data_IF_718632471275
#
_entry.id   IF_718632471275
#
_cell.length_a   1.000
_cell.length_b   1.000
_cell.length_c   1.000
_cell.angle_alpha   90.00
_cell.angle_beta   90.00
_cell.angle_gamma   90.00
#
_symmetry.space_group_name_H-M   'P 1'
#
loop_
_entity.id
_entity.type
_entity.pdbx_description
1 polymer ?
#
# COMPACT_ATOMS: atom_id res chain seq x y z
N UNK A 1 -15.69 -8.71 -14.63
CA UNK A 1 -14.90 -7.73 -13.40
C UNK A 1 -13.41 -8.27 -13.19
N UNK A 2 -13.34 -9.62 -13.02
CA UNK A 2 -11.79 -9.95 -12.71
C UNK A 2 -10.87 -10.33 -13.71
N UNK A 3 -11.38 -10.42 -14.84
CA UNK A 3 -9.75 -9.93 -15.88
C UNK A 3 -9.55 -8.73 -16.34
N UNK A 4 -11.03 -7.43 -16.11
CA UNK A 4 -10.24 -6.13 -15.87
C UNK A 4 -9.29 -6.39 -15.06
N UNK A 5 -9.73 -6.79 -13.28
CA UNK A 5 -8.99 -6.44 -12.14
C UNK A 5 -6.99 -6.78 -12.69
N UNK A 6 -7.15 -8.32 -12.80
CA UNK A 6 -6.15 -8.89 -13.35
C UNK A 6 -5.17 -7.70 -14.33
N UNK A 7 -5.84 -7.60 -15.48
CA UNK A 7 -5.24 -6.89 -16.81
C UNK A 7 -4.20 -5.38 -15.96
N UNK A 8 -4.79 -4.67 -14.80
CA UNK A 8 -4.40 -3.80 -14.32
C UNK A 8 -3.31 -4.18 -13.02
N UNK A 9 -3.83 -5.55 -12.53
CA UNK A 9 -2.95 -5.54 -11.78
C UNK A 9 -1.55 -5.99 -12.11
N UNK A 10 -1.21 -6.03 -13.30
CA UNK A 10 -0.33 -6.51 -14.10
C UNK A 10 0.99 -5.14 -14.45
N UNK A 11 0.22 -4.14 -14.90
CA UNK A 11 0.99 -2.60 -14.84
C UNK A 11 1.99 -2.65 -13.77
N UNK A 12 2.76 -2.28 -14.48
CA UNK A 12 4.15 -2.48 -13.36
C UNK A 12 4.42 -0.84 -13.85
N UNK A 13 4.44 -0.42 -12.30
CA UNK A 13 5.14 1.10 -12.06
C UNK A 13 6.60 1.52 -12.26
N UNK A 14 6.84 2.40 -12.52
CA UNK A 14 8.34 3.31 -13.06
C UNK A 14 8.21 3.62 -11.95
N UNK A 15 9.67 3.32 -11.20
CA UNK A 15 10.19 4.20 -10.25
C UNK A 15 11.82 4.49 -10.31
N UNK A 16 11.70 5.66 -10.34
CA UNK A 16 13.18 6.30 -9.85
C UNK A 16 14.59 6.00 -9.74
N UNK A 17 14.75 4.43 -9.40
CA UNK A 17 15.86 4.47 -9.05
C UNK A 17 16.27 2.94 -10.13
N UNK A 18 15.05 2.29 -11.15
CA UNK A 18 14.98 1.94 -12.14
C UNK A 18 15.12 2.69 -12.99
N UNK A 19 14.64 3.98 -13.32
CA UNK A 19 14.78 4.96 -14.40
C UNK A 19 16.22 5.52 -14.57
N UNK A 20 16.63 5.89 -13.56
CA UNK A 20 17.97 5.93 -13.18
C UNK A 20 19.33 5.17 -13.79
N UNK A 21 18.63 3.71 -13.42
CA UNK A 21 19.71 1.97 -13.83
C UNK A 21 19.36 2.26 -15.53
N UNK A 22 18.14 2.78 -15.77
CA UNK A 22 17.68 2.26 -17.55
C UNK A 22 18.33 3.65 -18.08
N UNK A 23 18.46 4.47 -18.05
CA UNK A 23 19.34 5.30 -18.48
C UNK A 23 20.51 5.47 -18.54
N UNK A 24 21.37 4.96 -17.13
CA UNK A 24 22.62 4.35 -17.28
C UNK A 24 22.82 2.84 -17.82
N UNK A 25 22.19 2.19 -18.05
CA UNK A 25 22.42 0.63 -19.18
C UNK A 25 22.62 1.16 -20.90
N UNK A 26 23.07 2.04 -21.07
CA UNK A 26 24.17 1.97 -21.87
C UNK A 26 25.37 1.16 -22.14
N UNK A 27 25.55 1.15 -21.07
CA UNK A 27 26.95 0.56 -20.27
C UNK A 27 26.93 -0.40 -19.71
N UNK A 28 26.93 -1.52 -19.64
CA UNK A 28 27.39 -3.00 -19.05
C UNK A 28 27.08 -3.42 -17.85
N UNK A 29 26.20 -3.36 -16.97
CA UNK A 29 26.18 -4.22 -15.87
C UNK A 29 25.07 -5.20 -15.78
N UNK A 30 25.17 -6.44 -15.88
CA UNK A 30 24.05 -7.54 -15.69
C UNK A 30 22.69 -7.31 -15.05
N UNK A 31 21.49 -7.04 -14.91
CA UNK A 31 20.32 -6.67 -14.52
C UNK A 31 20.56 -7.80 -13.29
N UNK A 32 20.43 -7.19 -12.07
CA UNK A 32 20.15 -7.90 -10.38
C UNK A 32 18.53 -8.30 -10.84
N UNK A 33 18.40 -9.52 -9.81
CA UNK A 33 17.11 -10.65 -9.86
C UNK A 33 16.39 -9.93 -9.65
N UNK A 34 15.16 -9.67 -10.38
CA UNK A 34 13.89 -8.93 -10.43
C UNK A 34 13.30 -10.13 -9.25
N UNK A 35 12.74 -9.67 -7.71
CA UNK A 35 12.42 -10.76 -7.02
C UNK A 35 10.79 -10.20 -7.02
N UNK A 36 10.39 -10.94 -8.29
CA UNK A 36 8.68 -11.06 -8.59
C UNK A 36 8.04 -11.44 -7.38
N UNK A 37 7.38 -10.02 -6.64
CA UNK A 37 6.25 -9.93 -5.87
C UNK A 37 4.94 -11.00 -5.66
N UNK A 38 5.35 -11.70 -4.89
CA UNK A 38 4.60 -13.22 -5.08
C UNK A 38 2.77 -12.66 -4.62
N UNK A 39 2.45 -11.36 -4.54
CA UNK A 39 1.25 -11.02 -4.45
C UNK A 39 1.81 -9.52 -5.67
N UNK A 40 1.30 -9.34 -7.02
CA UNK A 40 0.97 -8.02 -7.43
C UNK A 40 0.72 -6.55 -6.56
N UNK A 41 1.24 -5.36 -6.55
CA UNK A 41 0.90 -4.45 -6.02
C UNK A 41 -0.06 -4.32 -5.74
N UNK A 42 -1.26 -4.18 -6.71
CA UNK A 42 -2.54 -3.57 -6.30
C UNK A 42 -3.29 -4.61 -5.93
N UNK A 43 -2.93 -5.62 -5.81
CA UNK A 43 -3.55 -6.68 -5.21
C UNK A 43 -3.46 -6.20 -3.49
N UNK A 44 -1.98 -6.46 -2.92
CA UNK A 44 -1.99 -5.76 -1.60
C UNK A 44 -2.52 -4.53 -1.20
N UNK A 45 -2.45 -3.48 -2.08
CA UNK A 45 -3.20 -2.02 -2.19
C UNK A 45 -4.39 -2.55 -1.35
N UNK A 46 -5.42 -3.27 -2.34
CA UNK A 46 -6.89 -3.71 -2.12
C UNK A 46 -6.85 -4.60 -0.70
N UNK A 47 -6.06 -5.19 -0.18
CA UNK A 47 -5.77 -6.05 0.68
C UNK A 47 -5.78 -4.84 1.90
N UNK A 48 -4.75 -4.06 2.24
CA UNK A 48 -4.80 -3.29 3.00
C UNK A 48 -5.97 -2.27 2.83
N UNK A 49 -6.18 -1.74 2.40
CA UNK A 49 -7.52 -1.15 2.06
C UNK A 49 -8.63 -1.41 2.97
N UNK A 50 -9.09 -2.57 2.51
CA UNK A 50 -10.12 -3.31 3.15
C UNK A 50 -10.34 -3.48 4.49
N UNK A 51 -8.52 -3.81 5.00
CA UNK A 51 -8.44 -4.11 6.27
C UNK A 51 -8.76 -3.05 6.97
N UNK A 52 -7.98 -1.87 6.53
CA UNK A 52 -8.34 -0.22 7.10
C UNK A 52 -9.95 -0.08 7.72
N UNK A 53 -10.46 -0.48 6.48
CA UNK A 53 -11.98 0.05 6.62
C UNK A 53 -12.40 -1.16 7.48
N UNK A 54 -12.25 -2.42 7.96
CA UNK A 54 -12.63 -2.97 9.13
C UNK A 54 -12.58 -2.71 10.15
N UNK A 55 -11.12 -2.03 10.70
CA UNK A 55 -10.63 -1.62 11.41
C UNK A 55 -11.13 -0.59 12.44
N UNK A 56 -11.33 0.44 11.29
CA UNK A 56 -11.91 2.03 11.09
C UNK A 56 -13.85 2.03 11.71
N UNK A 57 -14.24 0.75 11.23
CA UNK A 57 -15.57 0.31 11.56
C UNK A 57 -15.98 -1.13 12.53
N UNK A 58 -15.01 -1.02 13.13
CA UNK A 58 -14.98 -2.24 13.88
C UNK A 58 -15.46 -1.78 15.32
N UNK A 59 -15.50 -0.60 15.82
CA UNK A 59 -15.91 -0.55 16.87
C UNK A 59 -17.60 0.73 16.82
N UNK A 60 -18.11 0.99 15.53
CA UNK A 60 -18.98 1.85 15.16
C UNK A 60 -19.71 1.35 14.03
N UNK A 61 -20.88 2.32 13.39
CA UNK A 61 -21.76 2.25 12.36
C UNK A 61 -21.42 1.18 11.04
N UNK A 62 -20.98 0.07 11.02
CA UNK A 62 -21.02 -0.82 10.33
C UNK A 62 -22.12 -0.86 8.75
N UNK A 63 -23.19 -0.35 9.05
CA UNK A 63 -23.98 -0.25 8.00
C UNK A 63 -23.71 0.59 7.38
N UNK A 64 -23.48 1.66 7.22
CA UNK A 64 -22.86 2.63 6.52
C UNK A 64 -21.12 2.22 5.86
N UNK A 65 -20.93 1.74 6.10
CA UNK A 65 -19.26 1.17 5.61
C UNK A 65 -19.17 0.92 4.51
N UNK A 66 -18.20 1.35 3.56
CA UNK A 66 -17.93 1.51 2.31
C UNK A 66 -17.71 -0.30 1.84
N UNK A 67 -18.77 -0.36 1.05
CA UNK A 67 -18.94 -2.21 0.80
C UNK A 67 -16.86 -2.46 -0.11
N UNK A 68 -16.95 -3.72 -0.10
CA UNK A 68 -15.74 -3.96 -0.94
C UNK A 68 -15.53 -3.79 -2.46
N UNK A 69 -16.32 -3.72 -2.87
CA UNK A 69 -16.77 -3.34 -4.62
C UNK A 69 -16.15 -2.27 -4.69
N UNK A 70 -17.06 -0.88 -3.71
CA UNK A 70 -16.39 0.16 -4.20
C UNK A 70 -14.77 0.37 -3.71
N UNK A 71 -14.73 0.11 -2.45
CA UNK A 71 -12.71 0.10 -2.56
C UNK A 71 -11.85 -0.49 -3.73
N UNK A 72 -12.62 -1.88 -4.12
CA UNK A 72 -11.61 -2.57 -4.81
C UNK A 72 -11.49 -1.72 -6.42
N UNK A 73 -13.15 -1.00 -6.77
CA UNK A 73 -12.87 -0.72 -8.15
C UNK A 73 -12.28 0.51 -8.04
N UNK A 74 -12.70 1.96 -7.13
CA UNK A 74 -11.55 2.71 -6.90
C UNK A 74 -10.45 2.72 -7.07
N UNK A 75 -10.14 1.92 -5.89
CA UNK A 75 -8.58 1.71 -5.80
C UNK A 75 -7.56 1.15 -7.43
N UNK A 76 -8.55 0.11 -8.20
CA UNK A 76 -7.84 0.22 -8.90
C UNK A 76 -8.08 0.78 -10.09
N UNK A 77 -9.06 1.87 -10.62
CA UNK A 77 -9.17 3.01 -11.74
C UNK A 77 -7.63 3.34 -11.21
N UNK A 78 -8.01 4.33 -9.85
CA UNK A 78 -6.71 5.40 -9.09
C UNK A 78 -5.17 4.49 -9.62
N UNK A 79 -4.67 3.22 -8.97
CA UNK A 79 -3.88 2.86 -9.53
C UNK A 79 -3.35 2.68 -11.04
N UNK A 80 -4.22 2.12 -11.84
CA UNK A 80 -4.16 2.15 -13.21
C UNK A 80 -3.86 3.55 -13.86
N UNK A 81 -4.58 4.59 -13.39
CA UNK A 81 -4.08 5.82 -13.37
C UNK A 81 -3.09 6.37 -12.69
N UNK A 82 -2.05 6.19 -11.82
CA UNK A 82 -1.29 6.49 -11.79
C UNK A 82 -0.09 5.75 -11.72
N UNK A 83 -0.50 5.12 -12.17
CA UNK A 83 1.22 4.14 -13.03
C UNK A 83 1.13 4.49 -14.06
N UNK A 84 -0.13 4.95 -15.06
CA UNK A 84 0.53 5.34 -16.64
C UNK A 84 0.84 6.98 -16.71
N UNK A 85 0.34 7.06 -15.61
CA UNK A 85 0.90 8.64 -15.29
C UNK A 85 2.31 9.08 -15.06
N UNK A 86 2.62 8.59 -13.74
CA UNK A 86 3.44 8.92 -13.17
C UNK A 86 4.81 7.94 -12.57
N UNK A 87 5.77 8.74 -12.23
CA UNK A 87 7.36 8.10 -11.23
C UNK A 87 7.13 7.95 -10.18
N UNK A 88 7.43 6.87 -9.14
CA UNK A 88 7.36 7.06 -7.95
C UNK A 88 8.86 6.45 -7.61
N UNK A 89 9.13 7.18 -6.27
CA UNK A 89 10.32 6.63 -5.38
C UNK A 89 10.05 5.21 -5.35
N UNK A 90 9.19 4.88 -4.58
CA UNK A 90 9.32 3.43 -3.89
C UNK A 90 7.16 2.85 -3.90
N UNK A 91 7.12 1.76 -3.33
CA UNK A 91 5.64 1.21 -3.43
C UNK A 91 5.16 1.74 -2.45
N UNK A 92 5.08 2.46 -1.27
CA UNK A 92 5.19 3.35 -0.25
C UNK A 92 4.27 4.39 -0.67
N UNK A 93 5.08 5.41 -1.76
CA UNK A 93 4.43 6.59 -2.32
C UNK A 93 3.60 6.38 -3.50
N UNK A 94 3.47 5.34 -4.16
CA UNK A 94 2.86 4.68 -5.31
C UNK A 94 1.58 4.27 -4.67
N UNK A 95 1.59 3.69 -3.35
CA UNK A 95 0.21 3.43 -2.28
C UNK A 95 -0.46 4.50 -2.12
N UNK A 96 0.29 5.35 -1.44
CA UNK A 96 -0.60 6.86 -0.90
C UNK A 96 -0.93 7.95 -2.34
N UNK A 97 -0.49 7.65 -3.40
CA UNK A 97 -0.72 8.38 -4.14
C UNK A 97 -2.00 7.42 -4.97
N UNK A 98 -2.12 6.27 -5.27
CA UNK A 98 -3.21 5.53 -5.37
C UNK A 98 -4.41 6.06 -4.72
N UNK A 99 -4.24 5.96 -3.39
CA UNK A 99 -5.28 6.33 -2.11
C UNK A 99 -5.95 7.77 -2.62
N UNK A 100 -4.56 8.29 -2.43
CA UNK A 100 -5.46 9.93 -2.82
C UNK A 100 -6.03 10.45 -4.01
N UNK A 101 -5.75 9.63 -5.24
CA UNK A 101 -6.57 9.49 -6.60
C UNK A 101 -8.04 8.94 -6.59
N UNK A 102 -8.44 8.46 -5.25
CA UNK A 102 -9.64 7.25 -5.61
C UNK A 102 -11.29 8.30 -5.53
N UNK A 103 -11.25 9.69 -4.67
CA UNK A 103 -11.55 10.24 -5.04
C UNK A 103 -12.19 10.98 -6.52
N UNK A 104 -11.16 10.79 -7.30
CA UNK A 104 -11.30 11.34 -8.56
C UNK A 104 -12.04 10.84 -9.57
N UNK A 105 -12.17 9.69 -8.51
CA UNK A 105 -13.16 8.13 -9.71
C UNK A 105 -14.63 8.14 -9.44
N UNK A 106 -15.25 9.37 -8.57
CA UNK A 106 -16.50 9.23 -7.77
C UNK A 106 -17.21 10.29 -9.00
N UNK A 107 -18.29 9.78 -10.10
CA UNK A 107 -19.05 11.25 -10.62
C UNK A 107 -19.79 11.74 -9.30
N UNK A 108 -20.27 12.76 -9.93
CA UNK A 108 -21.16 13.40 -9.69
C UNK A 108 -22.23 13.70 -10.27
N UNK A 109 -22.71 12.99 -11.16
CA UNK A 109 -24.19 13.20 -12.52
C UNK A 109 -24.91 13.58 -11.57
N UNK A 110 -26.21 13.94 -12.82
CA UNK A 110 -28.01 14.44 -12.25
C UNK A 110 -28.53 13.30 -12.28
N UNK A 111 -29.05 12.30 -11.54
CA UNK A 111 -29.87 11.44 -11.61
C UNK A 111 -31.25 12.06 -10.67
N UNK A 112 -32.41 11.93 -11.53
CA UNK A 112 -34.13 12.49 -11.19
C UNK A 112 -33.75 13.92 -10.46
N UNK A 113 -33.07 14.55 -11.59
CA UNK A 113 -33.09 15.80 -11.08
C UNK A 113 -32.39 16.63 -10.13
N UNK A 114 -31.25 15.59 -9.26
CA UNK A 114 -30.52 16.03 -8.72
C UNK A 114 -29.08 15.64 -8.06
N UNK A 115 -28.09 16.64 -8.04
CA UNK A 115 -26.29 15.80 -8.06
C UNK A 115 -26.40 14.71 -7.14
N UNK A 116 -26.27 13.14 -7.84
CA UNK A 116 -25.92 12.32 -7.41
C UNK A 116 -24.55 11.53 -7.01
N UNK A 117 -24.28 10.35 -7.19
CA UNK A 117 -22.89 9.54 -7.14
C UNK A 117 -22.82 8.66 -7.81
N UNK A 118 -21.91 8.49 -8.71
CA UNK A 118 -21.91 7.02 -9.58
C UNK A 118 -20.34 6.90 -9.93
N UNK A 119 -19.81 5.63 -9.40
CA UNK A 119 -18.85 4.89 -9.73
C UNK A 119 -19.35 3.34 -10.58
N UNK A 120 -19.15 3.39 -11.63
CA UNK A 120 -19.34 2.90 -12.97
C UNK A 120 -18.41 1.56 -12.94
N UNK A 121 -19.32 0.70 -13.08
CA UNK A 121 -18.48 -1.04 -13.51
C UNK A 121 -18.03 -0.73 -14.95
N UNK A 122 -16.99 -0.50 -15.14
CA UNK A 122 -16.16 -0.72 -16.10
C UNK A 122 -16.41 -2.06 -17.10
N UNK A 123 -16.96 -2.97 -16.71
CA UNK A 123 -17.31 -4.53 -17.10
C UNK A 123 -18.92 -4.62 -17.61
N UNK A 124 -19.57 -3.43 -17.03
CA UNK A 124 -21.31 -3.90 -17.15
C UNK A 124 -21.90 -2.51 -17.41
N UNK A 125 -22.59 -1.99 -18.49
CA UNK A 125 -22.96 -0.91 -18.77
C UNK A 125 -23.76 -0.23 -17.64
N UNK A 126 -24.32 0.64 -17.47
CA UNK A 126 -25.47 1.05 -16.82
C UNK A 126 -25.22 0.62 -15.07
N UNK A 127 -24.15 -0.33 -14.75
CA UNK A 127 -24.15 -0.59 -13.22
C UNK A 127 -23.43 0.84 -12.66
N UNK A 128 -24.33 0.89 -11.66
CA UNK A 128 -23.55 2.02 -10.88
C UNK A 128 -23.28 1.37 -8.99
N UNK A 129 -22.08 1.17 -8.78
CA UNK A 129 -21.47 0.52 -7.29
C UNK A 129 -22.29 1.75 -6.54
N UNK A 130 -22.94 3.21 -6.87
CA UNK A 130 -22.57 4.08 -5.58
C UNK A 130 -24.40 4.01 -5.48
N UNK A 131 -25.20 3.54 -6.52
CA UNK A 131 -26.93 3.60 -5.90
C UNK A 131 -27.20 3.42 -4.46
N UNK A 132 -26.50 2.67 -3.55
CA UNK A 132 -27.08 2.68 -1.96
C UNK A 132 -26.82 3.81 -1.53
N UNK A 133 -25.86 4.60 -1.85
CA UNK A 133 -25.20 6.07 -1.67
C UNK A 133 -26.17 6.94 -1.53
N UNK A 134 -26.62 6.98 -2.79
CA UNK A 134 -27.88 7.94 -3.39
C UNK A 134 -29.23 7.69 -2.99
N UNK A 135 -29.38 6.32 -2.54
CA UNK A 135 -31.03 5.72 -1.34
C UNK A 135 -30.47 6.12 0.55
N UNK A 136 -29.36 6.16 0.61
CA UNK A 136 -28.90 6.58 2.22
C UNK A 136 -27.51 7.52 1.99
N UNK A 137 -27.83 9.04 2.53
CA UNK A 137 -27.38 9.83 2.21
C UNK A 137 -25.91 9.93 3.08
N UNK A 138 -26.01 9.07 4.42
CA UNK A 138 -25.26 8.83 5.25
C UNK A 138 -23.99 7.91 4.45
N UNK A 139 -24.27 7.28 3.78
CA UNK A 139 -23.18 6.20 2.90
C UNK A 139 -22.01 7.37 2.46
N UNK A 140 -22.37 8.21 1.74
CA UNK A 140 -20.87 8.93 1.04
C UNK A 140 -20.14 9.57 1.98
N UNK A 141 -20.76 10.80 3.01
CA UNK A 141 -19.98 10.88 4.13
C UNK A 141 -19.25 10.09 4.70
N UNK A 142 -19.78 8.93 5.11
CA UNK A 142 -19.10 7.64 5.75
C UNK A 142 -17.74 7.15 4.87
N UNK A 143 -17.80 7.07 3.28
CA UNK A 143 -16.61 6.79 2.82
C UNK A 143 -15.79 7.93 2.90
N UNK A 144 -16.03 9.01 2.51
CA UNK A 144 -14.91 10.05 2.42
C UNK A 144 -14.32 10.27 4.13
N UNK A 145 -15.07 10.18 5.25
CA UNK A 145 -14.37 10.21 6.52
C UNK A 145 -13.30 8.86 6.57
N UNK A 146 -13.91 7.69 5.88
CA UNK A 146 -12.84 6.61 6.37
C UNK A 146 -11.85 6.53 4.82
N UNK A 147 -12.07 7.53 4.06
CA UNK A 147 -11.15 8.01 2.97
C UNK A 147 -9.88 8.97 3.59
N UNK A 148 -10.37 10.24 3.94
CA UNK A 148 -9.42 10.46 4.81
C UNK A 148 -8.44 10.46 5.69
N UNK A 149 -8.97 9.34 6.93
CA UNK A 149 -8.40 8.74 8.18
C UNK A 149 -7.49 7.94 7.09
N UNK A 150 -7.36 6.90 6.11
CA UNK A 150 -6.83 5.85 5.38
C UNK A 150 -4.97 7.39 4.97
N UNK A 151 -5.95 7.79 3.85
CA UNK A 151 -4.91 8.52 3.49
C UNK A 151 -3.73 9.14 4.56
N UNK A 152 -4.27 9.64 5.40
CA UNK A 152 -3.50 10.25 6.78
C UNK A 152 -3.18 9.66 7.37
N UNK A 153 -3.42 7.78 7.59
CA UNK A 153 -2.63 7.20 8.30
C UNK A 153 -1.65 6.54 7.55
N UNK A 154 -1.51 6.30 5.81
CA UNK A 154 -0.62 5.82 5.07
C UNK A 154 0.46 6.74 4.75
N UNK A 155 0.32 8.44 4.65
CA UNK A 155 0.82 9.20 4.71
C UNK A 155 1.99 9.36 5.76
N UNK A 156 1.35 9.45 7.06
CA UNK A 156 2.45 9.17 8.69
C UNK A 156 2.99 7.84 8.32
N UNK A 157 2.83 6.98 7.91
CA UNK A 157 3.66 5.74 7.63
C UNK A 157 4.53 5.58 6.82
N UNK A 158 4.27 6.41 5.56
CA UNK A 158 5.56 6.97 4.61
C UNK A 158 6.44 7.78 4.99
N UNK A 159 5.64 8.54 6.37
CA UNK A 159 7.16 9.96 6.34
C UNK A 159 7.86 9.16 7.83
N UNK A 160 7.29 8.27 9.11
CA UNK A 160 7.49 7.64 9.81
C UNK A 160 8.79 6.64 9.46
N UNK A 161 9.43 6.20 8.77
CA UNK A 161 10.47 5.52 7.83
C UNK A 161 11.33 5.47 7.64
N UNK A 162 12.07 5.37 8.81
CA UNK A 162 13.67 5.87 9.54
C UNK A 162 13.08 6.44 11.41
N UNK A 163 12.21 6.01 11.98
CA UNK A 163 12.17 6.57 13.12
C UNK A 163 11.01 5.63 13.52
N UNK A 164 11.49 5.35 14.97
CA UNK A 164 10.87 4.33 15.94
C UNK A 164 9.14 4.52 16.47
N UNK A 165 8.64 5.31 15.51
CA UNK A 165 7.10 5.36 15.84
C UNK A 165 6.18 4.60 14.66
N UNK A 166 6.82 3.59 13.85
CA UNK A 166 6.14 3.15 12.79
C UNK A 166 5.14 1.72 13.49
N UNK A 167 5.58 1.23 15.19
CA UNK A 167 4.82 0.11 15.50
C UNK A 167 3.52 0.88 16.01
N UNK A 168 3.36 2.24 16.56
CA UNK A 168 2.38 2.65 17.35
C UNK A 168 1.56 2.81 16.09
N UNK A 169 1.88 3.45 14.97
CA UNK A 169 0.74 3.60 13.61
C UNK A 169 0.04 2.46 13.20
N UNK A 170 1.40 1.56 12.83
CA UNK A 170 0.44 0.16 12.30
C UNK A 170 -0.46 -0.22 13.38
N UNK A 171 -0.33 -0.51 14.39
CA UNK A 171 -0.82 -0.77 15.70
C UNK A 171 -2.80 -0.25 15.15
N UNK A 172 -2.48 1.37 15.39
CA UNK A 172 -3.89 2.11 14.98
C UNK A 172 -4.49 1.43 13.73
N UNK A 173 -3.61 1.41 12.51
CA UNK A 173 -4.44 1.03 11.29
C UNK A 173 -4.52 0.02 11.01
N UNK A 174 -3.85 -0.97 11.67
CA UNK A 174 -4.28 -2.71 10.95
C UNK A 174 -4.75 -3.11 12.25
N UNK A 175 -4.73 -3.13 13.23
CA UNK A 175 -4.91 -4.00 14.46
C UNK A 175 -3.60 -4.45 14.93
N UNK A 176 -3.57 -4.29 16.38
CA UNK A 176 -2.17 -4.77 16.77
C UNK A 176 -1.95 -6.16 16.67
N UNK A 177 -2.92 -7.48 16.38
CA UNK A 177 -2.91 -8.44 16.33
C UNK A 177 -1.75 -8.82 14.90
N UNK A 178 -1.97 -8.16 13.85
CA UNK A 178 -1.15 -8.19 12.56
C UNK A 178 0.48 -7.78 12.73
N UNK A 179 0.39 -6.02 13.50
CA UNK A 179 1.35 -5.82 13.51
C UNK A 179 2.53 -6.24 14.32
N UNK A 180 1.82 -6.59 15.60
CA UNK A 180 2.55 -6.94 16.22
C UNK A 180 3.38 -8.57 15.71
N UNK A 181 2.67 -9.36 15.14
CA UNK A 181 3.12 -10.04 14.33
C UNK A 181 4.56 -9.90 13.74
N UNK A 182 4.22 -9.43 12.62
CA UNK A 182 4.52 -8.45 11.68
C UNK A 182 6.10 -8.02 12.23
N UNK A 183 6.39 -7.70 13.37
CA UNK A 183 7.56 -6.82 13.85
C UNK A 183 7.77 -7.67 14.47
N UNK A 184 7.26 -8.52 15.36
CA UNK A 184 8.20 -9.63 15.98
C UNK A 184 8.43 -10.43 15.13
N UNK A 185 8.23 -10.96 14.00
CA UNK A 185 8.80 -11.67 13.07
C UNK A 185 10.65 -10.85 12.77
N UNK A 186 10.07 -9.68 12.27
CA UNK A 186 11.47 -8.89 11.89
C UNK A 186 12.71 -8.93 13.28
N UNK A 187 11.67 -8.65 14.25
CA UNK A 187 12.64 -8.41 15.64
C UNK A 187 13.39 -9.76 15.74
N UNK A 188 12.80 -10.80 15.87
CA UNK A 188 13.00 -12.59 15.68
C UNK A 188 13.91 -12.66 14.55
N UNK A 189 13.86 -12.17 13.47
CA UNK A 189 14.69 -12.39 12.65
C UNK A 189 16.38 -11.73 12.57
N UNK A 190 15.99 -9.90 13.18
CA UNK A 190 17.41 -9.22 13.40
C UNK A 190 17.97 -10.28 14.72
N UNK A 191 17.54 -10.52 15.90
CA UNK A 191 17.47 -11.15 17.04
C UNK A 191 18.44 -12.34 16.44
N UNK A 192 17.71 -13.49 15.64
CA UNK A 192 18.13 -14.32 15.53
C UNK A 192 19.54 -14.59 14.28
N UNK A 193 19.41 -13.10 13.45
CA UNK A 193 20.53 -13.40 13.21
C UNK A 193 21.91 -12.53 13.37
N UNK A 194 21.92 -11.82 15.01
CA UNK A 194 22.62 -11.19 15.90
C UNK A 194 23.61 -12.40 16.83
N UNK A 195 22.22 -13.46 16.82
CA UNK A 195 22.75 -14.87 17.63
C UNK A 195 23.88 -15.69 16.81
N UNK A 196 23.25 -15.82 15.40
CA UNK A 196 24.30 -16.47 14.67
C UNK A 196 25.67 -15.71 13.94
N UNK A 197 25.77 -14.77 14.10
CA UNK A 197 26.84 -14.15 13.89
C UNK A 197 26.54 -13.33 12.36
N UNK A 198 25.24 -13.71 11.45
CA UNK A 198 25.12 -13.30 10.35
C UNK A 198 24.92 -12.72 10.26
N UNK A 199 24.53 -11.03 11.58
CA UNK A 199 24.14 -9.97 11.13
C UNK A 199 25.27 -9.10 10.49
N UNK A 200 24.59 -8.19 9.62
CA UNK A 200 26.24 -7.68 8.54
C UNK A 200 25.12 -6.14 7.99
N UNK A 201 25.91 -5.12 7.50
CA UNK A 201 25.57 -3.66 7.13
C UNK A 201 25.90 -3.71 5.22
N UNK A 202 24.70 -3.54 4.77
CA UNK A 202 25.74 -3.13 3.10
C UNK A 202 25.46 -2.03 3.29
N UNK A 203 26.24 -1.55 2.08
CA UNK A 203 25.84 0.10 1.68
C UNK A 203 24.78 0.58 1.09
N UNK A 204 23.75 -0.05 0.68
CA UNK A 204 22.40 0.08 -0.12
C UNK A 204 21.61 -0.76 0.66
N UNK A 205 21.20 -1.82 1.18
CA UNK A 205 20.91 -2.78 1.81
C UNK A 205 20.29 -2.52 3.25
N UNK A 206 21.52 -1.63 3.66
CA UNK A 206 21.43 -1.61 5.32
C UNK A 206 21.32 -3.01 5.62
N UNK A 207 20.64 -3.25 7.07
CA UNK A 207 20.70 -4.29 7.98
C UNK A 207 20.25 -5.75 7.27
N UNK A 208 21.13 -6.73 7.32
CA UNK A 208 21.14 -7.51 6.68
C UNK A 208 21.26 -9.10 7.36
N UNK A 209 20.60 -9.85 7.54
CA UNK A 209 20.91 -11.60 7.43
C UNK A 209 21.63 -12.32 6.36
N UNK A 210 21.67 -11.74 5.40
CA UNK A 210 22.10 -12.82 4.55
C UNK A 210 23.87 -11.95 3.94
N UNK A 211 24.46 -12.90 3.84
CA UNK A 211 26.16 -12.41 2.89
C UNK A 211 25.41 -11.96 1.29
N UNK A 212 26.11 -10.64 1.79
CA UNK A 212 25.92 -9.93 0.57
C UNK A 212 27.66 -8.71 0.25
N UNK A 213 27.88 -8.95 -0.92
CA UNK A 213 28.93 -8.80 -1.36
C UNK A 213 29.18 -6.99 -0.65
N UNK A 214 30.76 -6.63 -0.33
CA UNK A 214 31.08 -5.45 0.38
C UNK A 214 30.18 -5.69 1.49
N UNK A 215 29.64 -6.50 2.30
CA UNK A 215 29.13 -6.62 3.52
C UNK A 215 29.96 -6.27 4.46
N UNK A 216 29.59 -5.26 6.14
CA UNK A 216 30.37 -5.45 6.70
C UNK A 216 29.92 -5.90 8.05
N UNK A 217 30.17 -6.98 8.44
CA UNK A 217 29.55 -7.67 10.18
C UNK A 217 29.23 -6.83 11.03
N UNK A 218 27.90 -6.68 11.55
CA UNK A 218 28.05 -5.88 12.82
C UNK A 218 28.33 -6.72 13.88
N UNK A 219 29.44 -5.77 14.75
CA UNK A 219 29.79 -6.49 16.33
C UNK A 219 28.96 -6.85 16.98
N UNK A 220 29.01 -7.67 17.58
CA UNK A 220 28.45 -8.53 18.88
C UNK A 220 28.75 -7.77 20.18
N UNK A 221 27.54 -7.14 20.17
CA UNK A 221 27.38 -6.30 21.76
C UNK A 221 27.07 -7.12 22.90
N UNK A 222 27.97 -7.25 23.31
CA UNK A 222 28.87 -7.89 24.57
C UNK A 222 28.57 -6.94 25.73
N UNK A 223 27.70 -6.82 26.47
CA UNK A 223 27.50 -5.93 27.89
C UNK A 223 29.26 -5.81 28.27
N UNK A 224 29.52 -7.19 28.66
CA UNK A 224 31.31 -6.58 28.72
C UNK A 224 32.32 -6.96 27.82
N UNK A 225 32.55 -5.62 27.21
CA UNK A 225 33.24 -5.87 26.21
C UNK A 225 34.92 -6.52 26.05
N UNK A 226 35.01 -8.10 25.08
CA UNK A 226 36.26 -8.46 24.93
C UNK A 226 36.30 -8.69 23.63
#
# INVERSE_FOLDING_TARGET
YKTLFDERAALRPTFVGKFIAMQRDEATVEPFPVREAVKGILRRIVQLLKRHRDVFYQNNTQDVAPISVIITTLAMQSYAYCVRNHVFHDEMDLLVETIRMMPHFIDRPILDGRRGYAILNETTNGENFADNWNKDERRAPAFYAWHAQTLSDFEVLRDAVGQDRVSLNMERSFGSGVTGRVLGNRVNAVSDGRKSGLLSVAPVVGLTTSKVAASTTVPTNTFFGD
#
